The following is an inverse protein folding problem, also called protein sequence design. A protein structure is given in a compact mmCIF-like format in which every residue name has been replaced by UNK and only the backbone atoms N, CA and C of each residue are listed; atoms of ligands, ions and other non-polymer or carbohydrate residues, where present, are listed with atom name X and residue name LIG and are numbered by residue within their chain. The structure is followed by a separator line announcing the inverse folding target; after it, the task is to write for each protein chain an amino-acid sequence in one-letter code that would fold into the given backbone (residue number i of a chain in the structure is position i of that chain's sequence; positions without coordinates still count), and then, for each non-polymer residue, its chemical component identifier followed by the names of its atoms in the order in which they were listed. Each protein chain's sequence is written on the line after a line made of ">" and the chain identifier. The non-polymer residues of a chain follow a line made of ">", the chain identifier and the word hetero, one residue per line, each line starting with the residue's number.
data_IF_359556578243
#
_entry.id   IF_359556578243
#
_cell.length_a   1.000
_cell.length_b   1.000
_cell.length_c   1.000
_cell.angle_alpha   90.00
_cell.angle_beta   90.00
_cell.angle_gamma   90.00
#
_symmetry.space_group_name_H-M   'P 1'
#
loop_
_entity.id
_entity.type
_entity.pdbx_description
1 polymer ?
#
# COMPACT_ATOMS: atom_id res chain seq x y z
N UNK A 1 84.72 7.75 -29.22
CA UNK A 1 83.43 8.35 -29.98
C UNK A 1 82.80 6.64 -29.84
N UNK A 2 81.72 6.42 -29.70
CA UNK A 2 81.13 5.65 -29.83
C UNK A 2 80.72 4.34 -28.66
N UNK A 3 79.98 3.54 -28.64
CA UNK A 3 78.00 3.75 -28.83
C UNK A 3 77.32 3.87 -27.79
N UNK A 4 75.95 4.23 -27.91
CA UNK A 4 74.68 4.28 -27.36
C UNK A 4 73.98 2.54 -27.48
N UNK A 5 73.84 2.00 -26.82
CA UNK A 5 73.25 0.90 -26.51
C UNK A 5 72.07 1.31 -25.68
N UNK A 6 70.64 1.44 -26.14
CA UNK A 6 69.61 1.45 -25.49
C UNK A 6 69.02 -0.09 -24.97
N UNK A 7 69.03 -0.09 -23.79
CA UNK A 7 68.05 -1.03 -23.08
C UNK A 7 66.66 -0.94 -22.51
N UNK A 8 65.87 -1.59 -22.93
CA UNK A 8 64.36 -1.59 -22.83
C UNK A 8 63.35 -1.05 -21.46
N UNK A 9 62.90 -0.34 -21.17
CA UNK A 9 62.32 -0.36 -19.89
C UNK A 9 61.12 -1.37 -20.08
N UNK A 10 61.21 -2.58 -19.06
CA UNK A 10 60.41 -3.60 -18.61
C UNK A 10 58.86 -2.93 -17.96
N UNK A 11 58.14 -2.64 -18.73
CA UNK A 11 56.66 -2.18 -17.58
C UNK A 11 56.19 -3.66 -17.88
N UNK A 12 56.50 -4.38 -16.18
CA UNK A 12 55.38 -5.23 -15.32
C UNK A 12 53.95 -5.08 -15.62
N UNK A 13 53.18 -5.67 -16.56
CA UNK A 13 51.90 -5.62 -16.03
C UNK A 13 51.61 -6.44 -15.68
N UNK A 14 50.53 -5.82 -14.40
CA UNK A 14 49.88 -6.92 -13.24
C UNK A 14 48.52 -6.91 -13.87
N UNK A 15 47.86 -7.78 -14.29
CA UNK A 15 46.97 -8.32 -14.76
C UNK A 15 46.22 -8.79 -13.56
N UNK A 16 45.64 -7.89 -12.11
CA UNK A 16 44.92 -8.32 -11.32
C UNK A 16 43.55 -8.76 -11.78
N UNK A 17 43.25 -9.79 -12.36
CA UNK A 17 41.77 -10.13 -12.19
C UNK A 17 42.00 -11.45 -11.13
N UNK A 18 40.96 -10.67 -10.29
CA UNK A 18 40.68 -11.52 -9.29
C UNK A 18 39.01 -11.15 -9.17
N UNK A 19 37.98 -12.06 -9.20
CA UNK A 19 37.07 -12.42 -9.45
C UNK A 19 35.62 -11.83 -7.26
N UNK A 20 35.48 -10.85 -8.07
CA UNK A 20 33.95 -10.25 -6.48
C UNK A 20 33.49 -11.43 -6.74
N UNK A 21 33.58 -11.89 -5.27
CA UNK A 21 32.37 -13.35 -5.41
C UNK A 21 30.82 -12.65 -5.25
N UNK A 22 30.45 -12.47 -6.04
CA UNK A 22 28.78 -12.17 -6.31
C UNK A 22 28.36 -13.74 -5.97
N UNK A 23 27.56 -13.56 -4.63
CA UNK A 23 26.63 -14.85 -4.35
C UNK A 23 25.74 -14.46 -3.19
N UNK A 24 25.34 -13.31 -2.86
CA UNK A 24 23.94 -13.43 -1.81
C UNK A 24 23.43 -14.84 -2.51
N UNK A 25 23.24 -15.62 -1.86
CA UNK A 25 22.50 -16.94 -1.38
C UNK A 25 20.67 -16.30 -1.38
N UNK A 26 19.96 -16.34 -2.46
CA UNK A 26 19.03 -16.81 -2.86
C UNK A 26 17.95 -16.24 -1.61
N UNK A 27 17.44 -15.13 -1.26
CA UNK A 27 15.65 -15.22 -0.77
C UNK A 27 14.96 -15.29 -1.98
N UNK A 28 14.96 -16.31 -2.39
CA UNK A 28 13.94 -16.71 -3.21
C UNK A 28 12.38 -17.65 -2.57
N UNK A 29 12.13 -16.36 -1.23
CA UNK A 29 11.02 -16.46 -0.98
C UNK A 29 10.74 -15.23 -1.77
N UNK A 30 10.58 -15.06 -2.90
CA UNK A 30 10.19 -13.94 -3.66
C UNK A 30 8.68 -13.75 -3.77
N UNK A 31 7.80 -14.22 -2.42
CA UNK A 31 6.67 -14.11 -2.69
C UNK A 31 6.43 -12.57 -3.07
N UNK A 32 5.92 -12.75 -3.85
CA UNK A 32 5.18 -11.01 -4.01
C UNK A 32 5.04 -10.29 -2.26
N UNK A 33 5.20 -9.02 -2.57
CA UNK A 33 5.42 -8.47 -1.24
C UNK A 33 3.56 -8.35 -1.24
N UNK A 34 2.98 -8.52 -0.24
CA UNK A 34 0.99 -8.78 -0.01
C UNK A 34 0.92 -7.12 0.07
N UNK A 35 0.45 -6.47 -0.83
CA UNK A 35 0.08 -5.01 -1.18
C UNK A 35 -0.25 -4.84 0.28
N UNK A 36 0.15 -3.27 1.00
CA UNK A 36 -0.44 -3.12 2.12
C UNK A 36 -1.17 -1.40 2.01
N UNK A 37 -2.29 -1.12 2.95
CA UNK A 37 -2.81 0.29 2.97
C UNK A 37 -2.32 0.29 4.62
N UNK A 38 -2.62 2.10 4.53
CA UNK A 38 -2.00 3.16 5.81
C UNK A 38 -3.34 3.94 6.12
N UNK A 39 -3.89 3.87 6.80
CA UNK A 39 -4.32 4.98 7.84
C UNK A 39 -3.58 5.80 8.77
N UNK A 40 -3.26 7.00 8.58
CA UNK A 40 -2.51 7.77 9.30
C UNK A 40 -3.14 9.09 9.92
N UNK A 41 -3.28 9.64 11.20
CA UNK A 41 -4.29 10.42 12.18
C UNK A 41 -3.34 10.83 12.87
N UNK A 42 -2.83 12.50 12.59
CA UNK A 42 -1.64 13.42 13.38
C UNK A 42 -0.71 12.12 13.13
N UNK A 43 -0.17 12.16 14.29
CA UNK A 43 1.08 10.86 14.41
C UNK A 43 1.15 9.88 15.03
N UNK A 44 -0.04 9.26 14.33
CA UNK A 44 -0.86 7.92 14.94
C UNK A 44 -0.92 7.23 13.23
N UNK A 45 -0.27 5.98 13.25
CA UNK A 45 -0.56 5.13 12.29
C UNK A 45 -0.66 3.79 12.07
N UNK A 46 -1.92 3.43 11.11
CA UNK A 46 -2.43 1.75 11.22
C UNK A 46 -2.33 1.09 10.08
N UNK A 47 -1.18 0.04 10.10
CA UNK A 47 -1.16 -0.36 8.74
C UNK A 47 -1.53 -2.22 8.50
N UNK A 48 -2.72 -2.37 7.26
CA UNK A 48 -2.95 -3.50 7.52
C UNK A 48 -2.51 -4.47 5.83
N UNK A 49 -2.37 -5.37 5.96
CA UNK A 49 -2.85 -6.51 4.55
C UNK A 49 -4.15 -6.65 4.15
N UNK A 50 -4.86 -7.01 2.61
CA UNK A 50 -5.83 -7.11 2.43
C UNK A 50 -6.53 -8.09 3.14
N UNK A 51 -7.83 -7.86 3.92
CA UNK A 51 -8.62 -8.50 4.52
C UNK A 51 -9.55 -9.55 3.95
N UNK A 52 -9.44 -9.36 2.39
CA UNK A 52 -9.44 -10.24 1.39
C UNK A 52 -9.40 -10.04 -0.03
N UNK A 53 -8.29 -10.49 -0.60
CA UNK A 53 -8.00 -10.63 -1.92
C UNK A 53 -6.81 -9.57 -2.08
N UNK A 54 -5.96 -8.48 -2.74
CA UNK A 54 -5.11 -7.56 -3.01
C UNK A 54 -4.20 -8.57 -4.07
N UNK A 55 -4.79 -10.01 -4.09
CA UNK A 55 -3.59 -10.62 -5.33
C UNK A 55 -3.87 -10.60 -6.47
N UNK A 56 -5.20 -9.54 -7.01
CA UNK A 56 -5.14 -8.86 -8.56
C UNK A 56 -6.04 -10.19 -8.71
N UNK A 57 -6.71 -10.85 -8.28
CA UNK A 57 -8.13 -11.75 -8.39
C UNK A 57 -9.25 -10.83 -8.24
N UNK A 58 -10.37 -10.61 -9.23
CA UNK A 58 -12.31 -9.86 -9.04
C UNK A 58 -12.14 -10.80 -7.86
N UNK A 59 -12.83 -10.67 -6.65
CA UNK A 59 -13.55 -10.91 -6.20
C UNK A 59 -15.01 -11.00 -5.82
N UNK A 60 -15.71 -12.24 -5.74
CA UNK A 60 -17.17 -12.60 -6.18
C UNK A 60 -17.92 -11.65 -4.92
N UNK A 61 -19.14 -11.39 -5.24
CA UNK A 61 -20.02 -10.59 -3.78
C UNK A 61 -20.62 -11.51 -2.79
N UNK A 62 -19.98 -12.76 -2.62
CA UNK A 62 -20.34 -13.45 -1.75
C UNK A 62 -18.92 -13.48 -0.78
N UNK A 63 -17.72 -13.24 -1.69
CA UNK A 63 -16.27 -12.76 -0.72
C UNK A 63 -16.66 -11.22 -0.47
N UNK A 64 -17.08 -10.75 -1.17
CA UNK A 64 -16.57 -9.15 -0.75
C UNK A 64 -17.39 -9.06 0.68
N UNK A 65 -18.96 -9.52 0.69
CA UNK A 65 -19.98 -9.35 1.84
C UNK A 65 -19.20 -10.04 2.83
N UNK A 66 -18.31 -11.39 2.98
CA UNK A 66 -18.21 -12.01 3.73
C UNK A 66 -16.56 -10.84 4.67
N UNK A 67 -16.10 -10.89 3.97
CA UNK A 67 -15.13 -9.49 4.09
C UNK A 67 -15.45 -8.42 4.89
N UNK A 68 -16.38 -7.53 4.60
CA UNK A 68 -16.78 -6.73 5.23
C UNK A 68 -17.44 -6.91 6.51
N UNK A 69 -17.79 -8.09 6.84
CA UNK A 69 -18.18 -8.45 8.44
C UNK A 69 -17.05 -9.38 9.20
N UNK A 70 -15.84 -9.00 8.75
CA UNK A 70 -15.13 -9.11 9.83
C UNK A 70 -14.85 -8.64 10.85
N UNK A 71 -14.71 -9.56 11.83
CA UNK A 71 -14.77 -8.86 13.79
C UNK A 71 -13.36 -8.26 14.09
N UNK A 72 -11.97 -9.50 13.37
CA UNK A 72 -10.76 -8.77 13.69
C UNK A 72 -9.93 -7.63 12.82
N UNK A 73 -10.68 -6.71 13.03
CA UNK A 73 -10.25 -5.17 12.09
C UNK A 73 -9.53 -4.18 13.05
N UNK A 74 -8.28 -3.76 12.40
CA UNK A 74 -7.34 -2.80 13.44
C UNK A 74 -7.96 -1.67 13.54
N UNK A 75 -8.04 -0.87 14.15
CA UNK A 75 -8.55 0.63 14.99
C UNK A 75 -7.74 1.37 15.27
N UNK A 76 -7.73 2.49 14.99
CA UNK A 76 -6.79 3.83 14.85
C UNK A 76 -7.82 5.08 15.55
N UNK A 77 -7.93 5.93 16.67
CA UNK A 77 -8.67 7.20 16.98
C UNK A 77 -8.78 8.07 16.15
N UNK A 78 -9.61 8.54 16.38
CA UNK A 78 -9.69 9.99 14.98
C UNK A 78 -10.28 11.01 16.08
N UNK A 79 -9.85 12.54 16.23
CA UNK A 79 -10.26 13.37 16.45
C UNK A 79 -11.33 14.15 15.05
N UNK A 80 -12.57 14.06 15.17
CA UNK A 80 -13.28 15.03 14.29
C UNK A 80 -12.64 15.88 13.39
N UNK A 81 -11.98 16.35 14.50
CA UNK A 81 -10.78 18.07 13.64
C UNK A 81 -9.84 17.73 12.95
N UNK A 82 -9.56 16.56 12.87
CA UNK A 82 -8.29 16.24 12.51
C UNK A 82 -8.33 15.58 10.93
N UNK A 83 -7.78 15.43 9.88
CA UNK A 83 -7.16 14.96 8.89
C UNK A 83 -6.96 13.46 8.46
N UNK A 84 -7.72 12.49 8.25
CA UNK A 84 -7.39 11.40 8.16
C UNK A 84 -6.67 10.88 6.59
N UNK A 85 -5.39 10.44 6.78
CA UNK A 85 -4.61 10.18 5.63
C UNK A 85 -4.62 8.49 5.10
N UNK A 86 -5.32 8.35 3.97
CA UNK A 86 -5.42 6.88 3.78
C UNK A 86 -3.98 6.99 2.27
N UNK A 87 -3.57 5.88 2.78
CA UNK A 87 -1.70 5.29 1.85
C UNK A 87 -2.80 4.44 1.55
N UNK A 88 -2.05 3.88 0.17
CA UNK A 88 -2.12 2.67 -0.44
C UNK A 88 -0.54 2.25 -1.64
N UNK A 89 -0.31 0.96 -1.62
CA UNK A 89 0.62 0.81 -2.43
C UNK A 89 0.11 1.26 -3.78
N UNK A 90 1.35 1.84 -4.71
CA UNK A 90 1.24 2.22 -5.93
C UNK A 90 0.63 0.91 -6.97
N UNK A 91 0.68 -0.59 -6.64
CA UNK A 91 0.06 -1.79 -7.03
C UNK A 91 -1.63 -1.38 -7.45
N UNK A 92 -1.77 -0.63 -6.08
CA UNK A 92 -3.61 -0.69 -5.54
C UNK A 92 -3.61 1.06 -5.92
N UNK A 93 -2.73 1.60 -6.30
CA UNK A 93 -3.26 2.84 -7.06
C UNK A 93 -3.93 3.08 -8.50
N UNK A 94 -2.68 2.05 -9.28
CA UNK A 94 -2.93 1.81 -10.20
C UNK A 94 -4.22 1.03 -10.73
N UNK A 95 -4.43 0.32 -9.78
CA UNK A 95 -5.92 -0.69 -9.93
C UNK A 95 -7.05 0.08 -9.44
N UNK A 96 -6.94 1.69 -9.07
CA UNK A 96 -7.93 2.42 -9.09
C UNK A 96 -8.65 2.34 -7.66
N UNK A 97 -8.61 3.01 -6.55
CA UNK A 97 -9.49 2.38 -5.39
C UNK A 97 -10.64 3.96 -4.56
N UNK A 98 -11.21 2.99 -4.20
CA UNK A 98 -12.54 4.18 -3.75
C UNK A 98 -12.15 3.58 -1.83
N UNK A 99 -12.73 4.97 -1.06
CA UNK A 99 -13.13 4.34 0.32
C UNK A 99 -14.65 4.40 0.54
N UNK A 100 -14.86 2.97 0.98
CA UNK A 100 -16.32 2.63 1.47
C UNK A 100 -16.02 3.10 2.48
N UNK A 101 -17.40 3.46 3.22
CA UNK A 101 -18.04 3.92 4.81
C UNK A 101 -19.47 2.78 5.00
N UNK A 102 -18.78 2.10 5.95
CA UNK A 102 -19.88 1.05 6.25
C UNK A 102 -20.41 0.23 4.76
N UNK A 103 -19.64 0.24 4.22
CA UNK A 103 -20.20 -0.92 2.78
C UNK A 103 -20.30 0.26 1.96
N UNK A 104 -20.53 1.34 1.51
CA UNK A 104 -20.98 2.52 0.82
C UNK A 104 -19.87 3.20 0.60
N UNK A 105 -19.86 3.61 -0.65
CA UNK A 105 -18.70 4.58 -1.25
C UNK A 105 -19.33 5.76 -0.95
N UNK A 106 -18.14 6.77 -0.43
CA UNK A 106 -18.42 7.85 -0.01
C UNK A 106 -17.52 8.95 -0.60
N UNK A 107 -16.48 8.34 -2.01
CA UNK A 107 -15.83 8.62 -2.80
C UNK A 107 -15.83 8.21 -4.15
N UNK A 108 -15.78 9.32 -5.40
CA UNK A 108 -15.18 8.48 -6.21
C UNK A 108 -13.79 7.68 -6.02
N UNK A 109 -13.81 7.43 -7.34
CA UNK A 109 -12.36 6.00 -7.77
C UNK A 109 -10.78 7.25 -7.75
N UNK A 110 -9.73 6.46 -7.16
CA UNK A 110 -8.63 7.05 -6.85
C UNK A 110 -7.19 6.77 -7.81
N UNK A 111 -6.45 7.52 -8.47
CA UNK A 111 -5.19 6.53 -8.94
C UNK A 111 -4.19 6.94 -8.44
N UNK A 112 -4.12 7.91 -7.51
CA UNK A 112 -3.41 8.59 -6.57
C UNK A 112 -2.67 7.61 -5.23
N UNK A 113 -1.96 7.57 -5.13
CA UNK A 113 -1.05 6.62 -3.94
C UNK A 113 -1.41 7.14 -2.52
N UNK A 114 -2.15 8.57 -2.25
CA UNK A 114 -2.41 8.97 -1.24
C UNK A 114 -3.61 9.87 -1.51
N UNK A 115 -4.77 10.00 -0.50
CA UNK A 115 -5.77 11.18 -0.04
C UNK A 115 -5.91 10.95 0.84
N UNK A 116 -6.54 12.13 1.67
CA UNK A 116 -7.11 12.71 2.83
C UNK A 116 -8.16 13.38 2.95
N UNK A 117 -8.76 12.99 4.04
CA UNK A 117 -10.62 12.96 4.22
C UNK A 117 -11.04 13.77 5.75
N UNK A 118 -11.14 14.91 5.89
CA UNK A 118 -11.58 15.80 7.38
C UNK A 118 -12.10 14.33 8.02
N UNK A 119 -12.03 14.10 9.00
CA UNK A 119 -12.07 13.21 10.34
C UNK A 119 -13.74 13.21 10.45
N UNK A 120 -14.17 14.72 10.79
CA UNK A 120 -15.81 14.74 10.98
C UNK A 120 -16.43 14.13 10.18
N UNK A 121 -16.27 13.90 8.35
CA UNK A 121 -16.64 12.94 7.51
C UNK A 121 -17.11 11.48 8.02
N UNK A 122 -16.16 10.97 8.71
CA UNK A 122 -16.61 9.69 9.60
C UNK A 122 -17.26 9.43 10.46
N UNK A 123 -18.02 10.60 10.97
CA UNK A 123 -19.20 10.01 12.07
C UNK A 123 -20.06 11.92 11.70
N UNK A 124 -20.28 11.57 10.67
CA UNK A 124 -21.31 12.50 10.38
C UNK A 124 -22.32 11.31 9.78
N UNK A 125 -23.59 11.21 10.36
CA UNK A 125 -24.88 10.88 10.16
C UNK A 125 -25.26 11.01 8.28
N UNK A 126 -24.60 12.41 7.59
CA UNK A 126 -25.38 12.35 6.45
C UNK A 126 -24.34 11.36 5.32
N UNK A 127 -22.94 10.98 5.74
CA UNK A 127 -22.94 10.50 5.03
C UNK A 127 -22.81 8.65 5.58
N UNK A 128 -23.75 8.18 6.52
CA UNK A 128 -23.87 6.91 6.99
C UNK A 128 -23.59 6.73 8.18
N UNK A 129 -22.23 7.54 8.98
CA UNK A 129 -22.39 6.83 10.03
C UNK A 129 -23.00 6.72 11.18
N UNK A 130 -22.97 5.86 11.93
CA UNK A 130 -23.67 5.75 13.67
C UNK A 130 -22.65 5.52 14.94
N UNK A 131 -22.87 6.40 15.70
CA UNK A 131 -22.50 6.42 17.16
C UNK A 131 -20.51 6.87 17.13
N UNK A 132 -20.06 6.44 17.65
CA UNK A 132 -18.77 6.79 18.44
C UNK A 132 -17.52 5.86 17.46
N UNK A 133 -18.14 4.57 16.46
CA UNK A 133 -17.27 4.02 15.52
C UNK A 133 -17.90 3.83 14.15
N UNK A 134 -16.61 3.67 13.10
CA UNK A 134 -17.72 3.47 11.97
C UNK A 134 -16.12 2.95 10.92
N UNK A 135 -16.61 1.64 10.03
CA UNK A 135 -16.10 1.26 8.98
C UNK A 135 -15.28 1.88 8.43
N UNK A 136 -14.50 1.15 7.76
CA UNK A 136 -13.95 2.41 6.37
C UNK A 136 -13.29 1.11 5.77
N UNK A 137 -13.46 0.77 4.82
CA UNK A 137 -12.55 -0.30 3.83
C UNK A 137 -12.13 0.50 2.37
N UNK A 138 -10.93 0.44 2.09
CA UNK A 138 -10.06 0.67 1.23
C UNK A 138 -10.33 -0.59 0.27
N UNK A 139 -11.25 -0.22 -0.85
CA UNK A 139 -11.68 -1.14 -2.15
C UNK A 139 -10.78 -0.87 -3.37
N UNK A 140 -9.83 -1.66 -3.81
CA UNK A 140 -9.27 -1.80 -4.85
C UNK A 140 -10.07 -2.22 -6.13
N UNK A 141 -10.15 -1.85 -7.26
CA UNK A 141 -11.03 -1.97 -8.47
C UNK A 141 -10.15 -3.03 -9.06
N UNK A 142 -10.29 -3.30 -10.47
CA UNK A 142 -9.85 -3.89 -12.12
C UNK A 142 -8.57 -2.74 -12.18
N UNK A 143 -8.65 -1.38 -12.56
CA UNK A 143 -8.13 -0.53 -13.08
C UNK A 143 -8.83 0.54 -14.45
N UNK A 144 -10.06 -0.08 -14.30
CA UNK A 144 -11.17 1.06 -15.34
C UNK A 144 -11.57 1.92 -13.84
N UNK A 145 -12.29 2.83 -15.31
CA UNK A 145 -12.72 4.14 -14.13
C UNK A 145 -14.03 3.81 -13.75
N UNK A 146 -14.03 4.04 -12.57
CA UNK A 146 -15.60 3.65 -11.92
C UNK A 146 -16.08 1.87 -11.72
N UNK A 147 -15.29 1.71 -11.84
CA UNK A 147 -15.44 -0.34 -11.86
C UNK A 147 -16.17 -1.08 -10.99
N UNK A 148 -17.17 -0.96 -10.51
CA UNK A 148 -18.61 -1.96 -9.81
C UNK A 148 -17.42 -2.91 -9.03
N UNK A 149 -16.28 -3.95 -9.72
CA UNK A 149 -15.59 -5.13 -8.97
C UNK A 149 -14.37 -4.74 -8.28
N UNK A 150 -14.25 -5.68 -7.37
CA UNK A 150 -13.13 -5.69 -6.56
C UNK A 150 -11.92 -6.77 -6.49
N UNK A 151 -10.81 -5.84 -6.99
CA UNK A 151 -9.66 -6.48 -6.22
C UNK A 151 -9.26 -7.29 -4.82
N UNK A 152 -9.68 -6.31 -3.99
CA UNK A 152 -9.10 -6.09 -2.75
C UNK A 152 -9.60 -5.44 -2.24
N UNK A 153 -9.54 -5.84 -0.78
CA UNK A 153 -10.35 -4.66 0.75
C UNK A 153 -9.09 -5.08 1.56
N UNK A 154 -9.01 -3.69 2.19
CA UNK A 154 -8.69 -3.41 3.74
C UNK A 154 -9.76 -2.27 4.23
N UNK A 155 -9.84 -3.12 5.54
CA UNK A 155 -10.41 -2.40 6.14
C UNK A 155 -10.12 -2.41 7.86
N UNK A 156 -10.66 -1.12 8.00
CA UNK A 156 -9.77 -0.27 9.19
C UNK A 156 -11.40 -0.06 10.13
N UNK A 157 -11.38 -0.02 11.22
CA UNK A 157 -12.01 0.59 12.31
C UNK A 157 -11.68 1.81 12.91
N UNK A 158 -12.06 2.84 12.50
CA UNK A 158 -12.19 4.58 13.05
C UNK A 158 -12.85 4.61 14.21
N UNK A 159 -12.33 4.75 15.23
CA UNK A 159 -13.00 5.36 16.57
C UNK A 159 -12.61 6.88 16.92
N UNK A 160 -14.12 7.41 16.93
CA UNK A 160 -13.72 8.78 17.47
C UNK A 160 -13.06 9.02 18.47
N UNK A 161 -12.18 10.19 18.49
CA UNK A 161 -12.31 10.51 20.19
C UNK A 161 -12.88 11.78 20.90
N UNK A 162 -12.94 11.52 22.17
CA UNK A 162 -14.35 11.92 22.72
C UNK A 162 -13.87 13.15 23.45
#
# INVERSE_FOLDING_TARGET
>A
MTTLHSAPRRRRAVAAAGAVSAGLLVLSACDKPTPMATITVGTSSVSEEATCGGEGETLDNKTITQCLKDKDIKSITVDPDETVRFGVDPEIAKKRWTILMNGQPITNDFDKTYTAIPGSVFFNAQYGAQGNSTLVTIKAGDGEKQSPEATGLWSFKLKKDD
#
